data_IF_585249086942
#
_entry.id   IF_585249086942
#
_cell.length_a   1.000
_cell.length_b   1.000
_cell.length_c   1.000
_cell.angle_alpha   90.00
_cell.angle_beta   90.00
_cell.angle_gamma   90.00
#
_symmetry.space_group_name_H-M   'P 1'
#
loop_
_entity.id
_entity.type
_entity.pdbx_description
1 polymer ?
2 non-polymer ?
3 water ?
#
# COMPACT_ATOMS: atom_id res chain seq x y z
N UNK A 1 13.72 5.82 -10.10
CA UNK A 1 13.52 6.22 -8.67
C UNK A 1 12.56 5.24 -8.01
N UNK A 2 12.96 4.64 -6.88
CA UNK A 2 12.08 3.69 -6.20
C UNK A 2 10.74 4.34 -5.78
N UNK A 3 10.76 5.56 -5.24
CA UNK A 3 9.51 6.25 -4.84
C UNK A 3 8.70 6.63 -6.08
N UNK A 4 9.43 6.91 -7.15
CA UNK A 4 8.83 7.26 -8.42
C UNK A 4 8.30 5.96 -9.02
N UNK A 5 9.02 4.87 -8.81
CA UNK A 5 8.58 3.59 -9.34
C UNK A 5 7.41 3.09 -8.49
N UNK A 6 7.50 3.33 -7.18
CA UNK A 6 6.44 2.90 -6.27
C UNK A 6 5.12 3.55 -6.64
N UNK A 7 5.19 4.78 -7.13
CA UNK A 7 3.96 5.48 -7.51
C UNK A 7 3.32 4.89 -8.76
N UNK A 8 4.16 4.41 -9.66
CA UNK A 8 3.69 3.81 -10.90
C UNK A 8 3.00 2.49 -10.57
N UNK A 9 3.62 1.74 -9.65
CA UNK A 9 3.12 0.44 -9.22
C UNK A 9 1.79 0.65 -8.51
N UNK A 10 1.74 1.68 -7.66
CA UNK A 10 0.55 2.00 -6.89
C UNK A 10 -0.61 2.33 -7.84
N UNK A 11 -0.32 3.16 -8.83
CA UNK A 11 -1.31 3.57 -9.80
C UNK A 11 -1.88 2.41 -10.60
N UNK A 12 -1.02 1.53 -11.08
CA UNK A 12 -1.50 0.42 -11.87
C UNK A 12 -2.05 -0.72 -11.04
N UNK A 13 -1.72 -0.78 -9.76
CA UNK A 13 -2.15 -1.93 -8.97
C UNK A 13 -2.99 -1.69 -7.74
N UNK A 14 -2.92 -0.48 -7.21
CA UNK A 14 -3.58 -0.17 -5.94
C UNK A 14 -4.68 0.87 -5.96
N UNK A 15 -4.62 1.75 -6.95
CA UNK A 15 -5.58 2.84 -7.05
C UNK A 15 -7.02 2.35 -7.25
N UNK A 16 -7.18 1.13 -7.78
CA UNK A 16 -8.52 0.57 -7.98
C UNK A 16 -9.29 0.55 -6.64
N UNK A 17 -8.57 0.43 -5.52
CA UNK A 17 -9.24 0.40 -4.23
C UNK A 17 -8.77 1.41 -3.20
N UNK A 18 -7.61 2.02 -3.44
CA UNK A 18 -7.02 2.96 -2.48
C UNK A 18 -6.62 4.32 -3.02
N UNK A 19 -7.15 4.71 -4.17
CA UNK A 19 -6.82 6.01 -4.76
C UNK A 19 -6.99 7.05 -3.67
N UNK A 20 -6.00 7.94 -3.58
CA UNK A 20 -6.08 8.96 -2.57
C UNK A 20 -5.89 8.46 -1.15
N UNK A 21 -5.45 7.22 -0.95
CA UNK A 21 -5.24 6.72 0.41
C UNK A 21 -6.50 6.24 1.11
N UNK A 22 -7.57 6.08 0.35
CA UNK A 22 -8.82 5.62 0.92
C UNK A 22 -8.96 4.09 0.79
N UNK A 23 -10.16 3.58 1.06
CA UNK A 23 -10.45 2.15 0.89
C UNK A 23 -11.90 2.08 0.38
N UNK A 24 -12.03 1.74 -0.89
CA UNK A 24 -13.33 1.73 -1.52
C UNK A 24 -14.27 0.64 -1.05
N UNK A 25 -13.74 -0.36 -0.37
CA UNK A 25 -14.55 -1.50 0.08
C UNK A 25 -14.87 -1.48 1.57
N UNK A 26 -13.84 -1.27 2.40
CA UNK A 26 -13.96 -1.21 3.87
C UNK A 26 -13.41 0.14 4.23
N UNK A 27 -14.29 1.14 4.29
CA UNK A 27 -13.97 2.54 4.59
C UNK A 27 -13.05 2.78 5.78
N UNK A 28 -12.99 1.84 6.71
CA UNK A 28 -12.18 2.00 7.89
C UNK A 28 -10.71 1.59 7.72
N UNK A 29 -10.41 0.81 6.70
CA UNK A 29 -9.06 0.35 6.51
C UNK A 29 -8.34 1.18 5.46
N UNK A 30 -8.23 2.47 5.73
CA UNK A 30 -7.60 3.36 4.78
C UNK A 30 -6.08 3.37 4.91
N UNK A 31 -5.44 4.19 4.09
CA UNK A 31 -3.98 4.29 4.08
C UNK A 31 -3.51 5.59 4.78
N UNK A 32 -4.38 6.17 5.60
CA UNK A 32 -4.08 7.40 6.34
C UNK A 32 -3.17 7.09 7.55
N UNK A 33 -2.21 7.97 7.81
CA UNK A 33 -1.25 7.86 8.93
C UNK A 33 -1.76 7.28 10.25
N UNK A 34 -2.79 7.90 10.81
CA UNK A 34 -3.34 7.45 12.08
C UNK A 34 -3.97 6.05 12.02
N UNK A 35 -4.58 5.70 10.89
CA UNK A 35 -5.19 4.38 10.79
C UNK A 35 -4.11 3.35 10.61
N UNK A 36 -3.11 3.69 9.82
CA UNK A 36 -2.00 2.79 9.61
C UNK A 36 -1.33 2.55 10.97
N UNK A 37 -1.11 3.60 11.79
CA UNK A 37 -0.47 3.37 13.10
C UNK A 37 -1.38 2.52 13.98
N UNK A 38 -2.66 2.85 14.01
CA UNK A 38 -3.62 2.09 14.81
C UNK A 38 -3.64 0.60 14.45
N UNK A 39 -3.43 0.26 13.18
CA UNK A 39 -3.44 -1.12 12.75
C UNK A 39 -2.07 -1.76 12.65
N UNK A 40 -1.05 -1.13 13.21
CA UNK A 40 0.32 -1.65 13.17
C UNK A 40 0.76 -1.96 11.76
N UNK A 41 0.38 -1.08 10.84
CA UNK A 41 0.71 -1.25 9.42
C UNK A 41 1.57 -0.09 8.96
N UNK A 42 2.33 0.48 9.88
CA UNK A 42 3.15 1.61 9.53
C UNK A 42 4.65 1.31 9.48
N UNK A 43 5.00 0.07 9.14
CA UNK A 43 6.39 -0.30 9.01
C UNK A 43 6.53 -0.93 7.64
N UNK A 44 7.73 -0.97 7.11
CA UNK A 44 7.92 -1.55 5.78
C UNK A 44 7.61 -3.03 5.67
N UNK A 45 8.02 -3.79 6.67
CA UNK A 45 7.80 -5.22 6.63
C UNK A 45 6.33 -5.61 6.68
N UNK A 46 5.58 -4.96 7.56
CA UNK A 46 4.18 -5.28 7.70
C UNK A 46 3.42 -5.01 6.40
N UNK A 47 3.70 -3.87 5.76
CA UNK A 47 3.03 -3.56 4.50
C UNK A 47 3.49 -4.47 3.35
N UNK A 48 4.80 -4.72 3.24
CA UNK A 48 5.24 -5.55 2.15
C UNK A 48 4.62 -6.94 2.30
N UNK A 49 4.46 -7.44 3.52
CA UNK A 49 3.85 -8.76 3.69
C UNK A 49 2.38 -8.78 3.27
N UNK A 50 1.62 -7.77 3.67
CA UNK A 50 0.21 -7.69 3.31
C UNK A 50 0.03 -7.62 1.79
N UNK A 51 0.92 -6.88 1.11
CA UNK A 51 0.85 -6.77 -0.32
C UNK A 51 1.19 -8.12 -0.94
N UNK A 52 2.24 -8.77 -0.44
CA UNK A 52 2.67 -10.05 -0.97
C UNK A 52 1.64 -11.12 -0.77
N UNK A 53 1.07 -11.15 0.42
CA UNK A 53 0.10 -12.16 0.79
C UNK A 53 -1.38 -11.88 0.62
N UNK A 54 -1.75 -10.61 0.47
CA UNK A 54 -3.15 -10.27 0.36
C UNK A 54 -3.81 -10.46 1.72
N UNK A 55 -5.09 -10.11 1.80
CA UNK A 55 -5.85 -10.25 3.02
C UNK A 55 -7.33 -10.03 2.73
N UNK A 56 -8.14 -11.06 2.92
CA UNK A 56 -9.57 -10.97 2.65
C UNK A 56 -9.88 -10.48 1.22
N UNK A 57 -10.58 -9.35 1.06
CA UNK A 57 -10.91 -8.84 -0.27
C UNK A 57 -9.72 -8.19 -0.97
N UNK A 58 -8.60 -8.01 -0.28
CA UNK A 58 -7.43 -7.44 -0.95
C UNK A 58 -6.64 -8.59 -1.58
N UNK A 59 -6.35 -8.49 -2.88
CA UNK A 59 -5.60 -9.56 -3.55
C UNK A 59 -4.14 -9.66 -3.09
N UNK A 60 -3.56 -10.84 -3.29
CA UNK A 60 -2.15 -11.09 -2.98
C UNK A 60 -1.39 -10.69 -4.28
N UNK A 61 -0.24 -10.03 -4.16
CA UNK A 61 0.49 -9.61 -5.34
C UNK A 61 1.84 -10.30 -5.46
N UNK A 62 2.15 -11.19 -4.53
CA UNK A 62 3.43 -11.87 -4.58
C UNK A 62 3.67 -12.50 -5.95
N UNK A 63 2.67 -13.19 -6.46
CA UNK A 63 2.87 -13.79 -7.76
C UNK A 63 3.13 -12.77 -8.86
N UNK A 64 2.30 -11.75 -8.94
CA UNK A 64 2.46 -10.82 -10.02
C UNK A 64 3.48 -9.72 -9.92
N UNK A 65 3.68 -9.14 -8.74
CA UNK A 65 4.66 -8.07 -8.66
C UNK A 65 6.02 -8.59 -8.23
N UNK A 66 7.05 -8.10 -8.91
CA UNK A 66 8.39 -8.51 -8.58
C UNK A 66 8.70 -7.81 -7.28
N UNK A 67 9.47 -8.50 -6.44
CA UNK A 67 9.86 -8.03 -5.12
C UNK A 67 10.23 -6.56 -4.96
N UNK A 68 10.87 -5.99 -5.97
CA UNK A 68 11.29 -4.59 -5.93
C UNK A 68 10.09 -3.66 -5.99
N UNK A 69 9.13 -4.02 -6.83
CA UNK A 69 7.96 -3.21 -6.97
C UNK A 69 7.12 -3.20 -5.70
N UNK A 70 7.01 -4.34 -5.03
CA UNK A 70 6.26 -4.44 -3.79
C UNK A 70 6.89 -3.50 -2.74
N UNK A 71 8.23 -3.49 -2.68
CA UNK A 71 8.95 -2.63 -1.74
C UNK A 71 8.77 -1.16 -2.03
N UNK A 72 8.99 -0.77 -3.29
CA UNK A 72 8.84 0.63 -3.72
C UNK A 72 7.40 1.10 -3.44
N UNK A 73 6.41 0.23 -3.69
CA UNK A 73 5.01 0.59 -3.43
C UNK A 73 4.81 0.80 -1.94
N UNK A 74 5.39 -0.08 -1.11
CA UNK A 74 5.25 0.05 0.35
C UNK A 74 5.78 1.39 0.80
N UNK A 75 6.93 1.76 0.27
CA UNK A 75 7.55 3.02 0.64
C UNK A 75 6.75 4.20 0.15
N UNK A 76 6.20 4.07 -1.06
CA UNK A 76 5.35 5.12 -1.60
C UNK A 76 4.16 5.38 -0.65
N UNK A 77 3.50 4.31 -0.22
CA UNK A 77 2.37 4.42 0.69
C UNK A 77 2.76 5.10 1.99
N UNK A 78 3.94 4.76 2.50
CA UNK A 78 4.38 5.33 3.76
C UNK A 78 4.68 6.82 3.62
N UNK A 79 5.36 7.21 2.54
CA UNK A 79 5.68 8.63 2.35
C UNK A 79 4.43 9.45 2.12
N UNK A 80 3.53 8.94 1.29
CA UNK A 80 2.27 9.64 1.02
C UNK A 80 1.47 9.77 2.31
N UNK A 81 1.47 8.71 3.09
CA UNK A 81 0.73 8.71 4.33
C UNK A 81 1.23 9.84 5.23
N UNK A 82 2.55 10.01 5.28
CA UNK A 82 3.13 11.05 6.12
C UNK A 82 2.94 12.45 5.53
N UNK A 83 2.70 12.57 4.22
CA UNK A 83 2.50 13.88 3.61
C UNK A 83 1.02 14.19 3.57
N UNK A 84 0.21 13.26 4.06
CA UNK A 84 -1.24 13.45 4.08
C UNK A 84 -2.07 13.04 2.86
N UNK A 85 -1.44 12.52 1.81
CA UNK A 85 -2.15 12.08 0.59
C UNK A 85 -2.83 13.21 -0.16
X LIG B 1 -5.13 -2.90 -0.05
X LIG B 1 -5.92 -3.10 3.28
X LIG B 1 -2.09 -1.66 0.69
X LIG B 1 -4.30 -3.10 -3.37
X LIG B 1 -8.34 -3.75 -0.83
X LIG B 1 -4.23 -2.40 1.60
X LIG B 1 -4.69 -2.50 2.90
X LIG B 1 -3.70 -1.94 3.85
X LIG B 1 -2.62 -1.62 3.11
X LIG B 1 -2.94 -1.89 1.73
X LIG B 1 -1.27 -1.07 3.63
X LIG B 1 -3.88 -1.84 5.39
X LIG B 1 -4.70 -0.59 5.72
X LIG B 1 -5.10 -0.48 7.18
X LIG B 1 -4.79 -1.39 7.95
X LIG B 1 -5.72 0.52 7.56
X LIG B 1 -3.54 -2.52 -1.09
X LIG B 1 -2.37 -1.95 -0.63
X LIG B 1 -1.39 -1.71 -1.71
X LIG B 1 -1.95 -2.22 -2.86
X LIG B 1 -3.32 -2.68 -2.44
X LIG B 1 -0.04 -0.99 -1.59
X LIG B 1 -1.34 -2.31 -4.16
X LIG B 1 -0.21 -3.34 -4.26
X LIG B 1 -6.09 -3.40 -1.73
X LIG B 1 -5.62 -3.43 -3.02
X LIG B 1 -6.62 -3.68 -3.97
X LIG B 1 -7.80 -3.78 -3.24
X LIG B 1 -7.44 -3.63 -1.87
X LIG B 1 -6.42 -3.72 -5.48
X LIG B 1 -9.20 -3.85 -3.73
X LIG B 1 -9.54 -4.97 -4.70
X LIG B 1 -6.76 -3.37 1.02
X LIG B 1 -8.01 -3.70 0.52
X LIG B 1 -8.88 -4.14 1.58
X LIG B 1 -8.18 -4.02 2.75
X LIG B 1 -6.87 -3.52 2.37
X LIG B 1 -10.34 -4.56 1.37
X LIG B 1 -8.67 -4.36 4.17
X LIG B 1 -8.38 -5.85 4.34
X LIG B 1 -8.92 -6.37 5.65
X LIG B 1 -8.52 -5.83 6.71
X LIG B 1 -9.74 -7.31 5.63
#
# INVERSE_FOLDING_TARGET
ADLDNGEKVFSANCAACHAGGNNAIMPDKTLKKDVLEANSMNTIDAITYQVQNGKNAMPAFGGRLVDEDIEDAANYVLSQSEKGW
HEC FE CHA CHB CHC CHD NA C1A C2A C3A C4A CMA CAA CBA CGA O1A O2A NB C1B C2B C3B C4B CMB CAB CBB NC C1C C2C C3C C4C CMC CAC CBC ND C1D C2D C3D C4D CMD CAD CBD CGD O1D O2D
#
